data_IF_268979205859
#
_entry.id   IF_268979205859
#
_cell.length_a   1.000
_cell.length_b   1.000
_cell.length_c   1.000
_cell.angle_alpha   90.00
_cell.angle_beta   90.00
_cell.angle_gamma   90.00
#
_symmetry.space_group_name_H-M   'P 1'
#
loop_
_entity.id
_entity.type
_entity.pdbx_description
1 polymer ?
#
# COMPACT_ATOMS: atom_id res chain seq x y z
N UNK A 1 -11.38 -17.74 43.35
CA UNK A 1 -10.67 -17.18 42.16
C UNK A 1 -11.63 -16.52 41.97
N UNK A 2 -11.91 -14.73 42.32
CA UNK A 2 -13.09 -14.13 41.63
C UNK A 2 -12.83 -14.27 40.23
N UNK A 3 -13.40 -14.62 39.12
CA UNK A 3 -13.41 -13.76 37.70
C UNK A 3 -13.42 -12.08 37.85
N UNK A 4 -12.42 -11.72 37.30
CA UNK A 4 -12.19 -10.21 37.54
C UNK A 4 -12.97 -9.76 35.81
N UNK A 5 -14.21 -10.11 35.80
CA UNK A 5 -15.36 -9.34 34.84
C UNK A 5 -14.96 -7.57 34.97
N UNK A 6 -13.64 -6.85 33.56
CA UNK A 6 -13.95 -5.75 33.80
C UNK A 6 -15.47 -4.90 33.60
N UNK A 7 -15.40 -3.60 34.78
CA UNK A 7 -16.44 -3.09 34.81
C UNK A 7 -16.90 -1.95 33.50
N UNK A 8 -15.36 -2.34 32.38
CA UNK A 8 -15.98 -1.69 31.02
C UNK A 8 -15.17 -2.71 29.98
N UNK A 9 -15.69 -3.56 29.77
CA UNK A 9 -14.68 -4.30 28.71
C UNK A 9 -14.14 -3.74 27.46
N UNK A 10 -15.09 -3.05 26.81
CA UNK A 10 -14.52 -2.23 25.84
C UNK A 10 -13.12 -0.95 25.70
N UNK A 11 -13.38 -0.45 27.39
CA UNK A 11 -11.96 0.17 27.43
C UNK A 11 -10.95 -0.54 28.18
N UNK A 12 -11.02 -1.93 28.27
CA UNK A 12 -10.07 -2.77 28.10
C UNK A 12 -9.50 -3.36 26.90
N UNK A 13 -10.41 -3.49 25.39
CA UNK A 13 -10.13 -3.65 24.45
C UNK A 13 -9.22 -2.34 23.77
N UNK A 14 -10.00 -1.43 23.86
CA UNK A 14 -9.35 0.20 23.26
C UNK A 14 -7.81 0.18 23.86
N UNK A 15 -7.75 0.08 24.95
CA UNK A 15 -6.19 0.20 25.38
C UNK A 15 -5.71 -0.68 25.14
N UNK A 16 -6.09 -2.12 24.74
CA UNK A 16 -4.92 -3.30 24.60
C UNK A 16 -4.60 -3.01 22.81
N UNK A 17 -5.66 -2.74 21.92
CA UNK A 17 -5.38 -2.03 20.27
C UNK A 17 -4.59 -0.57 20.97
N UNK A 18 -4.52 0.40 21.78
CA UNK A 18 -3.90 1.01 21.45
C UNK A 18 -2.07 1.11 21.66
N UNK A 19 -2.03 0.16 22.62
CA UNK A 19 -0.79 -0.03 23.31
C UNK A 19 -0.15 -0.97 22.28
N UNK A 20 -0.57 -1.99 21.03
CA UNK A 20 0.37 -2.05 20.17
C UNK A 20 -0.27 -1.17 19.04
N UNK A 21 -0.79 -0.01 18.87
CA UNK A 21 -0.59 0.79 17.84
C UNK A 21 0.90 1.55 18.51
N UNK A 22 1.04 1.78 19.30
CA UNK A 22 2.51 3.33 19.95
C UNK A 22 3.84 1.69 19.84
N UNK A 23 3.60 0.48 20.36
CA UNK A 23 4.78 -0.96 19.76
C UNK A 23 4.38 -1.17 18.96
N UNK A 24 3.93 -1.05 17.60
CA UNK A 24 4.04 -1.47 16.24
C UNK A 24 4.54 0.38 15.71
N UNK A 25 4.15 1.30 16.07
CA UNK A 25 4.81 2.44 15.12
C UNK A 25 5.85 2.87 15.72
N UNK A 26 6.40 2.67 17.33
CA UNK A 26 8.08 2.46 17.27
C UNK A 26 9.16 1.20 16.88
N UNK A 27 8.54 0.30 17.03
CA UNK A 27 9.25 -0.93 16.00
C UNK A 27 9.72 -0.33 14.29
N UNK A 28 8.62 0.15 13.77
CA UNK A 28 8.51 0.48 12.35
C UNK A 28 9.73 2.12 12.60
N UNK A 29 9.77 2.81 12.98
CA UNK A 29 10.99 4.07 13.11
C UNK A 29 12.51 3.07 13.43
N UNK A 30 12.20 2.44 14.26
CA UNK A 30 13.78 2.05 14.74
C UNK A 30 13.73 0.81 13.17
N UNK A 31 13.21 0.74 12.72
CA UNK A 31 13.47 -0.50 11.34
C UNK A 31 13.66 0.84 9.92
N UNK A 32 12.57 1.90 9.99
CA UNK A 32 13.58 3.22 9.02
C UNK A 32 14.72 3.77 9.09
N UNK A 33 15.14 3.93 10.55
CA UNK A 33 16.10 4.55 11.00
C UNK A 33 17.03 3.94 11.51
N UNK A 34 17.96 2.52 10.86
CA UNK A 34 18.51 2.40 11.68
C UNK A 34 19.48 2.59 12.07
N UNK A 35 20.35 3.82 11.47
CA UNK A 35 21.86 4.59 11.81
C UNK A 35 21.48 5.69 12.33
N UNK A 36 20.39 6.11 12.83
CA UNK A 36 19.35 7.44 13.72
C UNK A 36 20.39 6.95 15.13
N UNK A 37 21.03 8.00 15.85
CA UNK A 37 21.45 8.27 16.71
C UNK A 37 20.06 8.16 17.56
N UNK A 38 20.52 7.21 18.88
CA UNK A 38 19.64 6.69 20.01
C UNK A 38 18.74 7.51 20.50
N UNK A 39 19.45 8.99 20.63
CA UNK A 39 18.93 9.94 21.28
C UNK A 39 17.73 10.86 20.29
N UNK A 40 18.34 10.88 19.33
CA UNK A 40 17.03 11.45 18.20
C UNK A 40 15.81 10.76 17.83
N UNK A 41 16.21 9.33 17.85
CA UNK A 41 15.47 8.23 17.30
C UNK A 41 14.51 8.08 18.94
N UNK A 42 14.91 8.37 19.89
CA UNK A 42 14.11 8.74 21.10
C UNK A 42 13.46 9.63 21.60
N UNK A 43 13.44 10.83 20.94
CA UNK A 43 12.67 12.12 20.91
C UNK A 43 11.55 11.87 19.47
N UNK A 44 11.78 11.47 18.67
CA UNK A 44 10.94 10.88 17.29
C UNK A 44 9.55 9.70 17.48
N UNK A 45 10.35 9.17 18.14
CA UNK A 45 9.32 8.28 18.80
C UNK A 45 8.43 8.81 19.73
N UNK A 46 9.08 9.22 20.85
CA UNK A 46 8.16 10.22 22.21
C UNK A 46 6.84 10.67 21.31
N UNK A 47 7.42 12.06 20.45
CA UNK A 47 6.64 12.95 19.96
C UNK A 47 5.62 12.16 18.81
N UNK A 48 5.94 10.76 18.21
CA UNK A 48 5.04 10.26 17.46
C UNK A 48 3.65 9.61 18.25
N UNK A 49 4.43 9.35 19.64
CA UNK A 49 3.64 8.43 21.03
C UNK A 49 2.49 9.16 21.05
N UNK A 50 3.07 10.86 21.63
CA UNK A 50 2.46 11.92 22.04
C UNK A 50 1.34 12.19 20.74
N UNK A 51 1.54 12.46 19.67
CA UNK A 51 0.45 12.57 18.74
C UNK A 51 -0.48 11.11 18.70
N UNK A 52 -0.18 10.34 18.73
CA UNK A 52 -1.27 8.87 18.85
C UNK A 52 -1.96 9.05 20.23
N UNK A 53 -1.64 9.52 21.43
CA UNK A 53 -2.19 9.55 22.48
C UNK A 53 -3.16 10.82 22.36
N UNK A 54 -2.88 12.00 21.96
CA UNK A 54 -3.41 13.16 21.79
C UNK A 54 -4.96 12.64 20.53
N UNK A 55 -4.92 12.71 19.74
CA UNK A 55 -5.08 12.04 18.62
C UNK A 55 -6.53 10.95 19.48
N UNK A 56 -6.22 9.80 20.66
CA UNK A 56 -7.11 9.08 20.97
C UNK A 56 -8.06 10.07 22.17
N UNK A 57 -7.47 10.94 22.80
CA UNK A 57 -8.16 11.80 23.86
C UNK A 57 -9.16 12.35 22.83
N UNK A 58 -8.50 13.31 21.76
CA UNK A 58 -10.06 14.02 21.30
C UNK A 58 -11.02 12.95 20.53
N UNK A 59 -10.69 11.59 19.99
CA UNK A 59 -11.77 10.55 19.50
C UNK A 59 -12.56 10.02 20.83
N UNK A 60 -12.43 10.38 22.39
CA UNK A 60 -12.58 10.31 23.29
C UNK A 60 -13.92 11.07 23.60
N UNK A 61 -13.54 12.15 22.95
CA UNK A 61 -14.96 13.37 23.54
C UNK A 61 -15.61 13.51 22.77
N UNK A 62 -15.79 12.97 21.18
CA UNK A 62 -17.23 12.79 20.41
C UNK A 62 -17.88 11.65 20.68
N UNK A 63 -19.08 11.47 20.71
CA UNK A 63 -20.15 10.53 21.41
C UNK A 63 -20.65 9.56 19.70
N UNK A 64 -19.19 9.07 19.14
CA UNK A 64 -19.27 8.08 18.05
C UNK A 64 -18.71 7.30 18.35
N UNK A 65 -19.70 6.10 18.25
CA UNK A 65 -18.93 4.22 18.65
C UNK A 65 -17.35 4.37 17.94
N UNK A 66 -16.55 4.22 19.28
CA UNK A 66 -15.43 4.52 19.42
C UNK A 66 -14.48 3.80 18.75
N UNK A 67 -15.39 2.89 17.97
CA UNK A 67 -14.76 1.26 16.85
C UNK A 67 -14.37 2.38 15.56
N UNK A 68 -15.46 2.84 15.23
CA UNK A 68 -14.89 3.76 14.08
C UNK A 68 -14.17 4.65 13.81
N UNK A 69 -13.19 5.29 14.51
CA UNK A 69 -13.08 6.72 14.63
C UNK A 69 -11.41 6.01 14.56
N UNK A 70 -11.13 4.55 15.33
CA UNK A 70 -9.97 4.40 15.28
C UNK A 70 -9.48 3.52 14.17
N UNK A 71 -10.62 3.06 13.45
CA UNK A 71 -10.58 2.81 12.12
C UNK A 71 -10.36 3.36 10.81
N UNK A 72 -10.55 4.58 11.50
CA UNK A 72 -10.74 5.19 10.44
C UNK A 72 -9.66 6.47 10.30
N UNK A 73 -8.27 6.68 11.63
CA UNK A 73 -7.50 6.82 11.55
C UNK A 73 -6.44 6.16 11.06
N UNK A 74 -6.60 4.46 11.66
CA UNK A 74 -5.54 3.56 10.75
C UNK A 74 -5.68 3.33 9.17
N UNK A 75 -7.24 3.65 8.88
CA UNK A 75 -7.43 3.66 6.94
C UNK A 75 -6.83 4.95 6.47
N UNK A 76 -6.95 6.04 7.31
CA UNK A 76 -6.37 7.02 6.95
C UNK A 76 -4.66 7.00 7.41
N UNK A 77 -3.88 6.61 8.03
CA UNK A 77 -2.72 7.11 8.36
C UNK A 77 -1.74 5.47 7.19
N UNK A 78 -2.53 4.53 6.76
CA UNK A 78 -2.46 3.68 5.94
C UNK A 78 -2.48 3.75 4.48
N UNK A 79 -3.49 4.68 4.44
CA UNK A 79 -3.56 5.21 3.19
C UNK A 79 -2.26 6.47 2.69
N UNK A 80 -2.28 6.95 3.86
CA UNK A 80 -1.27 8.14 3.64
C UNK A 80 0.10 7.49 3.86
N UNK A 81 0.57 6.58 4.35
CA UNK A 81 1.98 5.74 4.43
C UNK A 81 2.00 4.88 3.54
N UNK A 82 1.28 4.90 2.69
CA UNK A 82 1.63 3.74 1.24
C UNK A 82 2.32 5.09 0.90
N UNK A 83 3.59 5.03 0.37
CA UNK A 83 4.54 6.05 -0.23
C UNK A 83 4.80 5.38 -1.68
N UNK A 84 4.20 4.42 -1.92
CA UNK A 84 3.39 3.65 -3.46
C UNK A 84 2.23 4.02 -3.61
N UNK A 85 1.13 4.84 -3.12
CA UNK A 85 0.10 5.00 -3.25
C UNK A 85 -0.36 5.03 -4.87
N UNK A 86 0.05 5.75 -6.08
CA UNK A 86 -0.23 5.64 -7.21
C UNK A 86 -0.01 3.81 -7.50
N UNK A 87 1.26 3.53 -7.35
CA UNK A 87 1.26 2.14 -8.07
C UNK A 87 0.50 1.33 -7.89
N UNK A 88 0.50 0.74 -6.08
CA UNK A 88 -0.52 -0.13 -5.45
C UNK A 88 -2.07 0.31 -5.93
N UNK A 89 -2.74 1.91 -6.49
CA UNK A 89 -3.97 2.19 -6.37
C UNK A 89 -3.92 1.55 -8.10
N UNK A 90 -2.89 1.43 -8.93
CA UNK A 90 -3.02 0.83 -10.24
C UNK A 90 -2.72 -0.96 -10.12
N UNK A 91 -2.25 -1.45 -9.04
CA UNK A 91 -1.82 -2.75 -9.34
C UNK A 91 -2.96 -3.35 -9.06
N UNK A 92 -3.38 -2.75 -8.12
CA UNK A 92 -4.93 -3.62 -7.80
C UNK A 92 -6.22 -4.03 -9.05
N UNK A 93 -5.42 -3.16 -10.11
CA UNK A 93 -6.47 -3.50 -11.42
C UNK A 93 -5.63 -4.67 -12.33
N UNK A 94 -4.61 -5.33 -12.33
CA UNK A 94 -3.86 -5.77 -12.35
C UNK A 94 -4.22 -6.85 -11.73
N UNK A 95 -4.46 -7.36 -10.16
CA UNK A 95 -4.99 -8.29 -9.55
C UNK A 95 -5.89 -9.31 -9.97
N UNK A 96 -6.47 -9.05 -11.06
CA UNK A 96 -7.53 -10.41 -11.04
C UNK A 96 -7.02 -11.03 -12.58
N UNK A 97 -5.57 -10.20 -13.21
CA UNK A 97 -5.41 -11.00 -14.48
C UNK A 97 -3.49 -11.52 -13.97
N UNK A 98 -3.16 -11.21 -12.68
CA UNK A 98 -1.95 -11.87 -12.07
C UNK A 98 -2.32 -12.92 -11.12
N UNK A 99 -2.67 -14.37 -11.54
CA UNK A 99 -3.33 -14.96 -10.80
C UNK A 99 -2.67 -16.41 -10.26
N UNK A 100 -1.00 -15.81 -9.63
CA UNK A 100 -0.03 -16.66 -9.24
C UNK A 100 -0.27 -16.73 -8.01
N UNK A 101 -0.39 -17.53 -6.73
CA UNK A 101 -0.20 -17.31 -5.32
C UNK A 101 1.52 -16.58 -4.41
N UNK A 102 2.43 -17.28 -5.60
CA UNK A 102 3.83 -16.45 -5.14
C UNK A 102 3.63 -15.28 -5.66
N UNK A 103 3.27 -14.89 -7.19
CA UNK A 103 2.97 -13.12 -7.59
C UNK A 103 2.53 -12.32 -6.28
N UNK A 104 1.34 -12.87 -5.92
CA UNK A 104 0.30 -11.95 -5.46
C UNK A 104 1.22 -11.20 -4.11
N UNK A 105 1.73 -12.20 -2.93
CA UNK A 105 1.84 -11.24 -1.62
C UNK A 105 3.50 -10.96 -1.77
N UNK A 106 4.12 -11.53 -3.23
CA UNK A 106 5.48 -10.78 -2.84
C UNK A 106 5.85 -9.98 -4.08
N UNK A 107 5.37 -10.22 -5.07
CA UNK A 107 5.85 -9.23 -6.47
C UNK A 107 4.76 -8.00 -6.70
N UNK A 108 3.31 -8.03 -5.82
CA UNK A 108 2.68 -6.70 -6.50
C UNK A 108 3.63 -5.39 -5.76
N UNK A 109 4.30 -5.83 -4.21
CA UNK A 109 5.35 -4.84 -4.02
C UNK A 109 6.61 -4.19 -5.13
N UNK A 110 6.65 -5.04 -5.38
CA UNK A 110 7.60 -4.68 -6.77
C UNK A 110 7.09 -4.06 -7.87
N UNK A 111 5.95 -4.36 -8.38
CA UNK A 111 5.39 -3.93 -9.70
C UNK A 111 4.79 -2.12 -8.90
N UNK A 112 4.49 -2.68 -7.56
CA UNK A 112 3.90 -1.09 -7.08
C UNK A 112 5.13 -0.05 -7.22
N UNK A 113 6.20 -0.66 -6.54
CA UNK A 113 7.27 0.05 -6.97
C UNK A 113 8.30 0.53 -7.83
N UNK A 114 7.84 -0.19 -9.29
CA UNK A 114 8.39 -0.21 -10.81
C UNK A 114 7.22 1.35 -11.35
N UNK A 115 6.46 1.09 -10.74
CA UNK A 115 5.37 2.35 -11.28
C UNK A 115 6.05 3.84 -10.46
N UNK A 116 6.86 4.26 -9.14
CA UNK A 116 7.33 5.12 -8.36
C UNK A 116 8.26 5.01 -9.43
N UNK A 117 9.42 4.22 -9.95
CA UNK A 117 10.57 4.28 -10.48
C UNK A 117 10.70 4.58 -11.90
N UNK A 118 9.69 4.96 -12.40
CA UNK A 118 9.52 4.68 -13.88
C UNK A 118 8.66 5.42 -14.03
N UNK A 119 7.41 6.16 -13.88
CA UNK A 119 6.38 6.81 -14.51
C UNK A 119 6.95 8.39 -14.68
N UNK A 120 7.54 8.22 -13.70
CA UNK A 120 8.79 10.00 -13.44
C UNK A 120 7.92 11.12 -12.52
N UNK A 121 8.37 11.62 -11.82
CA UNK A 121 8.61 12.29 -10.36
C UNK A 121 7.05 13.28 -11.11
N UNK A 122 6.89 14.33 -11.89
CA UNK A 122 5.78 15.06 -12.35
C UNK A 122 4.46 14.03 -12.72
N UNK A 123 4.63 13.15 -13.54
CA UNK A 123 3.41 12.26 -13.25
C UNK A 123 3.33 11.25 -12.43
N UNK A 124 3.84 10.97 -11.52
CA UNK A 124 4.04 10.84 -10.54
C UNK A 124 2.99 11.24 -9.39
N UNK A 125 3.15 12.91 -9.10
CA UNK A 125 2.93 13.62 -8.14
C UNK A 125 1.46 14.07 -8.49
N UNK A 126 1.23 14.20 -10.45
CA UNK A 126 -0.11 14.39 -10.65
C UNK A 126 -1.00 13.26 -10.16
N UNK A 127 -0.27 12.44 -10.40
CA UNK A 127 -1.38 11.01 -10.23
C UNK A 127 -2.00 10.81 -8.53
N UNK A 128 -0.76 11.23 -8.10
CA UNK A 128 -1.02 10.93 -6.16
C UNK A 128 -2.04 12.09 -5.75
N UNK A 129 -2.20 13.08 -6.36
CA UNK A 129 -2.80 14.66 -6.09
C UNK A 129 -4.23 13.83 -6.33
N UNK A 130 -4.49 13.17 -7.71
CA UNK A 130 -5.82 13.00 -8.11
C UNK A 130 -6.54 12.09 -7.53
N UNK A 131 -5.18 11.16 -7.02
CA UNK A 131 -5.84 9.97 -5.97
C UNK A 131 -6.55 10.69 -4.85
N UNK A 132 -5.67 11.57 -4.42
CA UNK A 132 -5.97 11.70 -2.36
C UNK A 132 -7.20 12.94 -3.06
N UNK A 133 -7.66 13.70 -4.25
CA UNK A 133 -8.68 13.97 -4.24
C UNK A 133 -10.22 13.08 -4.27
N UNK A 134 -10.17 12.31 -5.28
CA UNK A 134 -10.78 10.99 -5.17
C UNK A 134 -11.25 10.26 -3.89
N UNK A 135 -10.21 10.00 -3.08
CA UNK A 135 -10.22 9.27 -1.68
C UNK A 135 -10.99 10.58 -0.97
N UNK A 136 -10.80 12.03 -0.98
CA UNK A 136 -11.83 12.65 0.00
C UNK A 136 -13.04 13.00 -0.54
N UNK A 137 -12.74 12.77 -1.80
CA UNK A 137 -14.60 12.90 -2.51
C UNK A 137 -15.69 11.18 -1.98
N UNK A 138 -14.83 10.17 -2.12
CA UNK A 138 -15.95 9.27 -1.65
C UNK A 138 -15.81 9.03 -0.15
N UNK A 139 -15.29 9.44 0.82
CA UNK A 139 -15.41 9.39 2.35
C UNK A 139 -15.99 10.34 2.59
N UNK A 140 -16.38 11.68 1.99
CA UNK A 140 -17.70 12.35 1.60
C UNK A 140 -18.91 11.55 1.75
N UNK A 141 -18.88 10.97 0.77
CA UNK A 141 -19.61 9.94 0.06
C UNK A 141 -20.00 8.93 1.32
N UNK A 142 -19.22 8.88 2.32
CA UNK A 142 -19.26 7.37 3.13
C UNK A 142 -19.33 6.25 2.24
N UNK A 143 -18.21 6.37 1.35
CA UNK A 143 -17.81 5.07 0.36
C UNK A 143 -16.48 4.96 1.13
N UNK A 144 -16.40 3.81 1.49
CA UNK A 144 -14.80 3.01 1.93
C UNK A 144 -14.36 2.72 0.50
N UNK A 145 -12.50 2.21 0.61
CA UNK A 145 -12.07 2.55 -0.23
C UNK A 145 -12.24 1.21 -1.16
N UNK A 146 -12.64 0.06 -1.06
CA UNK A 146 -13.20 -1.10 -1.97
C UNK A 146 -14.08 -0.65 -3.11
N UNK A 147 -14.98 0.04 -2.39
CA UNK A 147 -16.34 0.84 -3.32
C UNK A 147 -15.22 1.88 -3.95
N UNK A 148 -14.51 2.69 -3.84
CA UNK A 148 -13.64 4.03 -4.66
C UNK A 148 -13.28 3.21 -5.98
N UNK A 149 -13.05 2.19 -5.32
CA UNK A 149 -12.04 1.08 -6.58
C UNK A 149 -13.09 0.84 -7.47
N UNK A 150 -14.33 0.43 -7.31
CA UNK A 150 -15.54 0.09 -8.21
C UNK A 150 -15.80 1.57 -8.97
N UNK A 151 -15.48 2.69 -9.03
CA UNK A 151 -15.90 3.67 -9.28
C UNK A 151 -15.29 4.06 -10.92
N UNK A 152 -16.18 4.95 -11.36
CA UNK A 152 -16.20 5.02 -13.32
C UNK A 152 -14.56 5.96 -12.80
N UNK A 153 -14.60 6.70 -12.61
CA UNK A 153 -13.40 7.46 -11.86
C UNK A 153 -11.83 6.72 -11.41
N UNK A 154 -12.45 6.02 -10.35
CA UNK A 154 -11.42 5.38 -10.28
C UNK A 154 -10.49 4.26 -11.09
N UNK A 155 -11.18 3.83 -12.01
CA UNK A 155 -11.54 3.36 -13.52
C UNK A 155 -10.61 3.94 -14.57
N UNK A 156 -11.09 5.24 -14.90
CA UNK A 156 -10.34 6.20 -15.53
C UNK A 156 -8.89 6.50 -15.32
N UNK A 157 -8.80 6.56 -13.62
CA UNK A 157 -7.54 7.13 -13.05
C UNK A 157 -6.55 5.94 -13.16
N UNK A 158 -6.95 4.84 -12.94
CA UNK A 158 -5.74 3.79 -13.14
C UNK A 158 -5.68 3.33 -14.51
N UNK A 159 -6.31 3.59 -15.77
CA UNK A 159 -6.06 3.66 -17.15
C UNK A 159 -5.34 4.49 -17.66
N UNK A 160 -5.48 5.64 -16.90
CA UNK A 160 -4.35 6.65 -17.32
C UNK A 160 -2.92 6.69 -16.73
N UNK A 161 -2.95 6.51 -15.41
CA UNK A 161 -1.66 5.73 -14.96
C UNK A 161 -1.08 4.54 -15.95
N UNK A 162 -1.61 3.37 -16.32
CA UNK A 162 -1.18 2.39 -16.99
C UNK A 162 -0.88 2.96 -18.35
N UNK A 163 -1.26 4.09 -19.35
CA UNK A 163 -0.98 4.54 -20.39
C UNK A 163 0.63 5.26 -20.20
N UNK A 164 0.59 5.94 -19.03
CA UNK A 164 2.15 7.16 -18.77
C UNK A 164 2.86 6.01 -18.33
N UNK A 165 2.43 5.28 -18.02
CA UNK A 165 3.53 4.02 -17.18
C UNK A 165 4.10 3.07 -18.71
N UNK A 166 3.05 3.10 -19.56
CA UNK A 166 3.70 2.41 -20.78
C UNK A 166 4.60 2.83 -21.46
N UNK A 167 4.30 4.11 -21.58
CA UNK A 167 4.81 4.90 -22.02
C UNK A 167 6.44 5.06 -21.78
N UNK A 168 6.45 5.33 -20.45
CA UNK A 168 7.76 6.03 -20.13
C UNK A 168 8.71 4.47 -20.31
N UNK A 169 7.91 3.25 -19.58
CA UNK A 169 8.80 2.09 -19.62
C UNK A 169 9.25 1.73 -20.89
N UNK A 170 8.61 2.11 -22.12
CA UNK A 170 9.04 1.84 -23.83
C UNK A 170 10.17 3.51 -23.81
N UNK A 171 9.76 4.45 -23.43
CA UNK A 171 10.88 5.38 -23.70
C UNK A 171 12.06 5.23 -23.12
N UNK A 172 11.81 4.86 -22.11
CA UNK A 172 13.38 4.37 -21.11
C UNK A 172 14.23 2.78 -21.84
N UNK A 173 15.49 3.13 -21.94
CA UNK A 173 16.01 2.16 -22.53
C UNK A 173 16.97 0.92 -21.46
N UNK A 174 16.36 1.28 -20.29
CA UNK A 174 16.63 0.46 -18.80
C UNK A 174 14.84 -0.09 -18.21
N UNK A 175 14.08 0.74 -19.07
CA UNK A 175 13.10 0.38 -18.10
C UNK A 175 12.22 -1.14 -17.85
N UNK A 176 12.64 -1.59 -18.70
CA UNK A 176 12.96 -3.30 -18.96
C UNK A 176 13.38 -4.26 -17.81
N UNK A 177 14.32 -3.95 -17.23
CA UNK A 177 15.78 -3.96 -16.96
C UNK A 177 15.10 -3.85 -15.51
N UNK A 178 14.85 -2.41 -15.07
CA UNK A 178 14.62 -1.97 -13.99
C UNK A 178 13.10 -3.24 -13.28
N UNK A 179 12.42 -3.09 -14.12
CA UNK A 179 11.04 -3.95 -13.76
C UNK A 179 11.38 -5.45 -13.65
N UNK A 180 12.42 -6.16 -14.21
CA UNK A 180 13.00 -7.39 -13.99
C UNK A 180 13.52 -7.27 -12.35
N UNK A 181 14.61 -6.56 -12.61
CA UNK A 181 15.42 -6.27 -11.25
C UNK A 181 14.71 -6.53 -10.15
N UNK A 182 13.69 -5.71 -10.23
CA UNK A 182 12.67 -5.82 -9.28
C UNK A 182 11.70 -7.04 -9.08
N UNK A 183 11.64 -7.42 -9.71
CA UNK A 183 10.71 -8.96 -9.82
C UNK A 183 11.78 -9.48 -9.14
N UNK A 184 12.93 -9.92 -9.58
CA UNK A 184 14.11 -10.93 -9.18
C UNK A 184 14.69 -10.36 -7.73
N UNK A 185 14.84 -9.25 -7.46
CA UNK A 185 15.20 -9.09 -6.09
C UNK A 185 13.79 -9.64 -5.25
N UNK A 186 12.74 -9.19 -5.42
CA UNK A 186 11.32 -9.50 -4.44
C UNK A 186 11.54 -11.28 -4.64
N UNK A 187 11.92 -11.69 -5.69
CA UNK A 187 11.47 -13.34 -5.98
C UNK A 187 13.21 -13.65 -4.11
N UNK A 188 14.40 -13.62 -5.12
CA UNK A 188 15.46 -14.04 -4.25
C UNK A 188 14.97 -13.73 -2.40
N UNK A 189 14.73 -12.33 -2.13
CA UNK A 189 14.03 -11.94 -0.63
C UNK A 189 12.73 -13.46 -0.40
N UNK A 190 12.14 -13.76 -1.03
CA UNK A 190 11.14 -14.91 -0.91
C UNK A 190 12.27 -16.36 -0.64
N UNK A 191 12.44 -16.52 -1.39
CA UNK A 191 13.34 -17.96 -1.11
C UNK A 191 14.23 -17.87 -0.11
N UNK A 192 14.88 -16.95 0.12
CA UNK A 192 15.56 -16.55 1.31
C UNK A 192 14.30 -16.89 2.69
N UNK A 193 13.47 -16.17 2.83
CA UNK A 193 12.86 -16.68 3.78
C UNK A 193 11.56 -17.89 3.85
N UNK A 194 11.84 -18.53 2.78
CA UNK A 194 11.25 -19.96 2.20
C UNK A 194 12.19 -20.70 1.64
N UNK A 195 13.32 -20.96 2.55
CA UNK A 195 14.24 -21.75 1.81
C UNK A 195 13.58 -23.43 1.26
N UNK A 196 12.24 -23.94 2.08
CA UNK A 196 11.65 -25.07 1.04
C UNK A 196 10.71 -24.83 0.08
N UNK A 197 10.80 -23.68 -0.52
CA UNK A 197 10.72 -23.66 -1.65
C UNK A 197 11.12 -23.13 -2.65
N UNK A 198 11.72 -23.90 -3.44
CA UNK A 198 13.38 -23.82 -4.44
C UNK A 198 12.68 -23.72 -5.48
N UNK A 199 12.47 -22.71 -6.22
CA UNK A 199 12.37 -22.63 -7.96
C UNK A 199 13.85 -21.91 -8.58
N UNK A 200 13.62 -21.83 -9.68
CA UNK A 200 14.55 -20.88 -10.60
C UNK A 200 14.47 -19.81 -10.68
N UNK A 201 14.94 -19.03 -10.08
CA UNK A 201 14.25 -17.36 -9.99
C UNK A 201 14.30 -16.95 -10.93
N UNK A 202 15.51 -17.17 -12.20
CA UNK A 202 15.25 -16.71 -13.60
C UNK A 202 14.56 -16.80 -14.42
N UNK A 203 13.54 -18.09 -14.84
CA UNK A 203 12.47 -18.26 -15.21
C UNK A 203 11.27 -18.04 -14.40
N UNK A 204 11.19 -17.68 -13.47
CA UNK A 204 10.05 -17.03 -12.52
C UNK A 204 10.31 -15.19 -12.50
N UNK A 205 11.45 -14.81 -13.09
CA UNK A 205 11.78 -13.35 -13.41
C UNK A 205 10.60 -13.35 -14.93
N UNK A 206 11.37 -13.60 -16.20
CA UNK A 206 10.74 -13.78 -16.92
C UNK A 206 9.07 -13.65 -17.40
N UNK A 207 8.67 -14.96 -16.70
CA UNK A 207 7.29 -15.20 -16.36
C UNK A 207 6.39 -14.40 -15.91
N UNK A 208 6.76 -13.73 -14.58
CA UNK A 208 6.25 -12.50 -14.11
C UNK A 208 6.20 -11.33 -14.72
N UNK A 209 7.17 -11.11 -15.86
CA UNK A 209 7.10 -10.16 -16.29
C UNK A 209 6.61 -10.08 -17.57
N UNK A 210 6.38 -11.29 -18.16
CA UNK A 210 5.68 -11.33 -18.98
C UNK A 210 4.17 -11.22 -19.25
N UNK A 211 3.72 -11.83 -17.59
CA UNK A 211 2.96 -11.83 -17.54
C UNK A 211 2.05 -10.27 -16.61
N UNK A 212 2.89 -9.27 -16.21
CA UNK A 212 2.96 -8.36 -16.19
C UNK A 212 2.31 -7.02 -17.25
N UNK A 213 3.38 -7.45 -18.21
CA UNK A 213 2.73 -6.67 -19.68
C UNK A 213 1.70 -7.22 -20.26
N UNK A 214 1.88 -8.44 -20.62
CA UNK A 214 0.35 -8.85 -20.81
C UNK A 214 -0.73 -8.22 -19.74
N UNK A 215 -1.03 -8.33 -18.63
CA UNK A 215 -2.06 -7.40 -18.15
C UNK A 215 -2.52 -6.20 -18.14
N UNK A 216 -0.83 -5.82 -18.35
CA UNK A 216 -1.24 -4.30 -18.56
C UNK A 216 -1.60 -3.93 -20.46
N UNK A 217 -1.45 -5.38 -20.58
CA UNK A 217 -1.96 -5.29 -22.25
C UNK A 217 -3.74 -5.27 -22.75
N UNK A 218 -4.19 -6.33 -21.86
CA UNK A 218 -5.77 -6.27 -21.26
C UNK A 218 -6.68 -5.57 -21.27
N UNK A 219 -5.72 -4.77 -19.98
CA UNK A 219 -6.48 -3.34 -19.25
C UNK A 219 -6.21 -2.19 -20.41
N UNK A 220 -5.52 -2.63 -21.41
CA UNK A 220 -5.42 -1.62 -22.33
C UNK A 220 -6.21 -1.76 -23.81
N UNK A 221 -6.41 -3.08 -24.36
CA UNK A 221 -7.62 -3.63 -25.29
C UNK A 221 -8.81 -3.87 -25.14
N UNK A 222 -8.97 -3.68 -23.97
CA UNK A 222 -10.57 -4.01 -23.85
C UNK A 222 -11.98 -2.75 -24.19
N UNK A 223 -10.75 -2.04 -25.06
CA UNK A 223 -12.07 -0.59 -25.52
C UNK A 223 -11.56 -0.88 -26.93
N UNK A 224 -10.81 -1.47 -27.14
CA UNK A 224 -10.82 -1.81 -29.20
C UNK A 224 -12.01 -2.83 -30.05
N UNK A 225 -12.57 -2.81 -28.86
CA UNK A 225 -14.15 -4.06 -29.01
C UNK A 225 -14.92 -3.33 -28.87
N UNK A 226 -15.28 -1.69 -28.63
CA UNK A 226 -16.69 -1.09 -28.16
C UNK A 226 -16.52 -0.14 -28.99
N UNK A 227 -15.56 0.14 -30.21
CA UNK A 227 -16.04 1.40 -31.54
C UNK A 227 -16.28 0.66 -32.60
#
# INVERSE_FOLDING_TARGET
MDDFEPLFPEDVIRTRQFRQTIIRKTMQLIKEYPDMDESDLLELVEKECVEICDFCVQSASQESSSEDLVKKYFLHEKELQRKDHVGRFFVQKLEVHLQNDVSRKNLYPAFAQSVKDLLGADSYDLFNDRIKVLLAECRELGTNYDGMLETVEAYNLMKEIARAYRKELKKSPYGSLILKNLIESALIKYQYKNPGDAFDVGTLVEQAFDDFLRALELNYLSDKAED
#
